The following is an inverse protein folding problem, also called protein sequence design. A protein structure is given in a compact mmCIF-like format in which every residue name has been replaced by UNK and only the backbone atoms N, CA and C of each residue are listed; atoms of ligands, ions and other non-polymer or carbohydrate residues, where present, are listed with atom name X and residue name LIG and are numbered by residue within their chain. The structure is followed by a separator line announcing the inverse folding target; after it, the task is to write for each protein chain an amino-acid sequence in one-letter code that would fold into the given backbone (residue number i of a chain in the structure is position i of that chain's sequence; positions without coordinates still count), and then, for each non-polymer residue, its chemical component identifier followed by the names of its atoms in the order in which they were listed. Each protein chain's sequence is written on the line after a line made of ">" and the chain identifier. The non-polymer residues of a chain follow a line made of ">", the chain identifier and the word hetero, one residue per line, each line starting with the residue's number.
data_IF_881258479677
#
_entry.id   IF_881258479677
#
_cell.length_a   1.000
_cell.length_b   1.000
_cell.length_c   1.000
_cell.angle_alpha   90.00
_cell.angle_beta   90.00
_cell.angle_gamma   90.00
#
_symmetry.space_group_name_H-M   'P 1'
#
loop_
_entity.id
_entity.type
_entity.pdbx_description
1 polymer ?
#
# COMPACT_ATOMS: atom_id res chain seq x y z
N UNK A 1 15.21 -84.33 30.77
CA UNK A 1 16.45 -84.05 29.62
C UNK A 1 15.16 -84.02 28.59
N UNK A 2 14.81 -84.37 27.40
CA UNK A 2 13.31 -84.45 26.83
C UNK A 2 12.47 -83.49 26.77
N UNK A 3 11.77 -83.08 27.95
CA UNK A 3 10.53 -81.89 28.10
C UNK A 3 11.23 -80.47 27.98
N UNK A 4 12.50 -80.42 28.40
CA UNK A 4 13.46 -79.35 28.88
C UNK A 4 13.48 -78.22 27.39
N UNK A 5 14.17 -79.47 26.80
CA UNK A 5 14.77 -78.93 25.60
C UNK A 5 13.85 -79.10 24.33
N UNK A 6 12.53 -79.26 24.68
CA UNK A 6 10.90 -79.00 23.85
C UNK A 6 10.64 -77.48 23.74
N UNK A 7 10.52 -77.02 25.27
CA UNK A 7 10.22 -75.87 25.91
C UNK A 7 11.27 -74.92 25.33
N UNK A 8 12.60 -75.02 25.59
CA UNK A 8 13.71 -74.53 24.78
C UNK A 8 13.27 -74.30 23.45
N UNK A 9 12.91 -74.89 22.37
CA UNK A 9 12.85 -74.84 20.63
C UNK A 9 11.70 -74.60 20.81
N UNK A 10 10.53 -74.91 21.42
CA UNK A 10 9.09 -73.96 21.26
C UNK A 10 9.30 -72.34 21.42
N UNK A 11 9.94 -72.06 22.25
CA UNK A 11 10.46 -70.54 22.66
C UNK A 11 11.23 -69.57 21.98
N UNK A 12 11.60 -70.52 21.30
CA UNK A 12 12.93 -69.88 20.42
C UNK A 12 12.16 -69.70 18.77
N UNK A 13 11.23 -70.60 18.41
CA UNK A 13 10.33 -70.86 17.40
C UNK A 13 9.28 -69.36 17.26
N UNK A 14 8.79 -69.54 18.50
CA UNK A 14 7.89 -68.33 18.90
C UNK A 14 8.43 -66.95 18.97
N UNK A 15 10.12 -67.03 19.43
CA UNK A 15 10.70 -65.40 19.38
C UNK A 15 11.00 -65.29 17.61
N UNK A 16 11.17 -66.24 16.94
CA UNK A 16 11.50 -66.23 15.49
C UNK A 16 10.59 -65.53 14.73
N UNK A 17 8.91 -66.25 14.90
CA UNK A 17 8.24 -65.90 14.45
C UNK A 17 7.19 -64.80 14.96
N UNK A 18 7.53 -64.50 16.09
CA UNK A 18 6.77 -63.33 16.29
C UNK A 18 7.34 -61.15 15.61
N UNK A 19 8.80 -61.76 15.50
CA UNK A 19 9.19 -60.48 14.75
C UNK A 19 8.00 -60.51 13.25
N UNK A 20 8.05 -61.00 12.38
CA UNK A 20 7.88 -60.55 11.48
C UNK A 20 5.92 -59.97 10.93
N UNK A 21 5.28 -59.99 12.21
CA UNK A 21 4.35 -59.60 12.01
C UNK A 21 4.50 -57.82 12.52
N UNK A 22 5.42 -57.44 13.08
CA UNK A 22 5.47 -56.19 14.20
C UNK A 22 6.66 -55.41 12.49
N UNK A 23 7.17 -55.69 12.07
CA UNK A 23 8.13 -55.29 10.71
C UNK A 23 6.76 -55.03 9.48
N UNK A 24 6.23 -55.58 9.17
CA UNK A 24 4.91 -55.35 8.17
C UNK A 24 3.90 -54.07 8.84
N UNK A 25 3.77 -53.94 10.26
CA UNK A 25 2.92 -52.62 10.59
C UNK A 25 3.64 -51.19 10.72
N UNK A 26 4.81 -51.73 11.18
CA UNK A 26 6.04 -50.64 10.62
C UNK A 26 6.10 -49.71 9.12
N UNK A 27 6.40 -50.75 8.15
CA UNK A 27 6.21 -50.36 7.03
C UNK A 27 5.71 -49.54 6.22
N UNK A 28 4.03 -49.55 6.56
CA UNK A 28 3.26 -48.48 6.02
C UNK A 28 3.40 -47.26 6.39
N UNK A 29 3.93 -47.19 7.63
CA UNK A 29 4.12 -46.15 8.28
C UNK A 29 5.37 -45.16 8.09
N UNK A 30 5.87 -45.89 7.36
CA UNK A 30 7.34 -44.98 6.62
C UNK A 30 7.37 -45.10 5.93
N UNK A 31 6.20 -45.44 4.57
CA UNK A 31 6.08 -45.12 3.15
C UNK A 31 4.63 -43.79 3.45
N UNK A 32 3.81 -43.35 4.40
CA UNK A 32 2.73 -42.33 4.52
C UNK A 32 3.62 -41.29 5.03
N UNK A 33 4.65 -41.41 5.82
CA UNK A 33 5.30 -40.10 6.37
C UNK A 33 6.76 -39.61 5.29
N UNK A 34 7.01 -40.99 4.29
CA UNK A 34 7.34 -40.38 3.15
C UNK A 34 7.24 -39.63 2.26
N UNK A 35 5.86 -39.76 1.99
CA UNK A 35 4.78 -38.85 1.20
C UNK A 35 4.19 -37.87 1.84
N UNK A 36 4.28 -37.73 3.14
CA UNK A 36 3.76 -36.90 3.55
C UNK A 36 5.22 -35.37 3.55
N UNK A 37 6.13 -36.40 3.73
CA UNK A 37 7.31 -35.23 3.45
C UNK A 37 7.61 -34.30 2.46
N UNK A 38 7.58 -35.53 1.31
CA UNK A 38 7.66 -34.81 -0.03
C UNK A 38 7.14 -34.15 -0.90
N UNK A 39 5.42 -34.33 0.30
CA UNK A 39 4.41 -33.12 0.08
C UNK A 39 4.68 -31.99 0.48
N UNK A 40 5.30 -31.86 1.78
CA UNK A 40 5.37 -30.72 2.77
C UNK A 40 6.38 -29.92 1.61
N UNK A 41 7.47 -30.44 1.20
CA UNK A 41 8.82 -30.50 0.70
C UNK A 41 8.18 -29.37 -0.52
N UNK A 42 6.82 -30.20 -1.06
CA UNK A 42 6.42 -29.61 -2.58
C UNK A 42 5.74 -27.90 -2.24
N UNK A 43 5.37 -28.08 -0.95
CA UNK A 43 4.57 -26.57 -0.67
C UNK A 43 5.94 -25.85 0.11
N UNK A 44 6.48 -26.06 0.53
CA UNK A 44 8.04 -25.21 1.12
C UNK A 44 8.34 -24.54 -0.26
N UNK A 45 8.65 -25.67 -1.44
CA UNK A 45 9.14 -24.89 -2.68
C UNK A 45 8.22 -24.06 -3.56
N UNK A 46 7.21 -24.07 -3.23
CA UNK A 46 5.54 -23.63 -3.59
C UNK A 46 5.90 -22.69 -3.25
N UNK A 47 5.66 -22.20 -1.79
CA UNK A 47 5.55 -20.59 -1.31
C UNK A 47 7.03 -19.61 -1.37
N UNK A 48 8.02 -20.55 -1.39
CA UNK A 48 8.98 -19.42 -1.12
C UNK A 48 9.14 -18.96 -2.67
N UNK A 49 8.49 -20.15 -3.90
CA UNK A 49 8.63 -19.09 -5.46
C UNK A 49 7.08 -18.05 -5.23
N UNK A 50 5.76 -18.27 -4.38
CA UNK A 50 5.32 -16.74 -4.31
C UNK A 50 5.59 -15.97 -3.59
N UNK A 51 6.62 -15.76 -2.51
CA UNK A 51 7.52 -14.80 -1.70
C UNK A 51 8.55 -14.24 -2.66
N UNK A 52 9.39 -15.06 -3.60
CA UNK A 52 10.06 -14.47 -4.62
C UNK A 52 9.48 -13.61 -5.61
N UNK A 53 8.07 -14.28 -6.26
CA UNK A 53 7.40 -13.03 -6.91
C UNK A 53 6.35 -12.21 -6.59
N UNK A 54 5.93 -12.25 -5.06
CA UNK A 54 5.66 -11.31 -4.66
C UNK A 54 6.27 -9.68 -4.45
N UNK A 55 7.60 -10.73 -3.29
CA UNK A 55 8.58 -9.41 -3.55
C UNK A 55 8.93 -8.62 -4.66
N UNK A 56 9.58 -8.94 -5.76
CA UNK A 56 9.73 -8.86 -6.58
C UNK A 56 8.49 -7.40 -7.72
N UNK A 57 7.02 -8.05 -7.34
CA UNK A 57 6.08 -7.38 -7.33
C UNK A 57 5.77 -6.16 -6.44
N UNK A 58 6.29 -6.10 -5.27
CA UNK A 58 6.34 -5.19 -3.89
C UNK A 58 7.67 -4.26 -4.51
N UNK A 59 8.76 -4.48 -4.86
CA UNK A 59 9.73 -4.17 -5.13
C UNK A 59 9.06 -2.91 -6.85
N UNK A 60 8.82 -4.09 -7.87
CA UNK A 60 8.55 -2.91 -8.75
C UNK A 60 7.12 -1.56 -8.19
N UNK A 61 6.33 -2.31 -7.28
CA UNK A 61 5.61 -1.15 -6.77
C UNK A 61 6.48 -0.22 -5.77
N UNK A 62 6.74 -0.51 -5.07
CA UNK A 62 7.91 0.72 -4.63
C UNK A 62 8.84 1.72 -5.62
N UNK A 63 8.99 1.17 -6.68
CA UNK A 63 9.71 2.13 -7.67
C UNK A 63 8.66 3.07 -8.13
N UNK A 64 7.85 2.89 -8.16
CA UNK A 64 6.48 3.90 -8.31
C UNK A 64 6.85 5.24 -7.69
N UNK A 65 6.41 5.32 -5.93
CA UNK A 65 6.35 6.21 -5.28
C UNK A 65 7.77 7.30 -5.39
N UNK A 66 9.05 6.68 -6.06
CA UNK A 66 10.19 7.03 -5.98
C UNK A 66 10.29 7.88 -7.05
N UNK A 67 9.38 8.54 -7.83
CA UNK A 67 8.47 9.63 -8.75
C UNK A 67 8.11 10.14 -8.65
N UNK A 68 6.99 9.69 -7.34
CA UNK A 68 6.52 11.10 -6.79
C UNK A 68 6.62 11.80 -5.77
N UNK A 69 7.75 10.91 -5.05
CA UNK A 69 8.66 12.21 -4.37
C UNK A 69 9.90 13.05 -5.06
N UNK A 70 10.12 12.81 -6.38
CA UNK A 70 11.35 13.74 -6.82
C UNK A 70 10.47 14.86 -7.81
N UNK A 71 9.05 14.34 -7.89
CA UNK A 71 8.36 15.99 -8.10
C UNK A 71 7.66 16.93 -6.88
N UNK A 72 8.21 16.72 -6.25
CA UNK A 72 7.94 17.26 -4.58
C UNK A 72 9.64 17.57 -4.27
N UNK A 73 9.98 19.12 -5.64
CA UNK A 73 10.43 20.57 -4.82
C UNK A 73 9.37 21.14 -5.29
N UNK A 74 8.55 21.29 -6.01
CA UNK A 74 7.55 22.18 -6.52
C UNK A 74 5.81 22.31 -6.19
N UNK A 75 5.66 21.31 -5.11
CA UNK A 75 4.28 21.23 -4.40
C UNK A 75 4.37 22.08 -3.17
N UNK A 76 5.39 23.03 -2.57
CA UNK A 76 5.07 23.59 -1.18
C UNK A 76 4.95 25.21 -2.73
N UNK A 77 5.79 25.46 -3.35
CA UNK A 77 4.93 26.79 -4.47
C UNK A 77 3.84 26.70 -4.86
N UNK A 78 3.36 26.01 -5.51
CA UNK A 78 2.19 25.66 -6.34
C UNK A 78 1.23 26.18 -4.85
N UNK A 79 1.06 25.43 -4.07
CA UNK A 79 0.10 25.03 -3.01
C UNK A 79 0.60 26.50 -1.87
N UNK A 80 2.35 27.46 -2.10
CA UNK A 80 1.78 28.80 -1.35
C UNK A 80 1.35 29.34 -2.31
N UNK A 81 1.45 29.09 -4.20
CA UNK A 81 1.35 30.39 -5.06
C UNK A 81 -0.91 30.32 -4.70
N UNK A 82 -1.01 28.95 -4.46
CA UNK A 82 -2.27 28.97 -4.77
C UNK A 82 -3.13 29.77 -3.30
N UNK A 83 -2.14 29.65 -2.55
CA UNK A 83 -2.60 30.47 -0.60
C UNK A 83 -2.11 31.60 -0.78
N UNK A 84 -1.42 32.08 -1.76
CA UNK A 84 -1.10 33.33 -1.89
C UNK A 84 -1.96 33.96 -2.71
N UNK A 85 -2.66 33.76 -3.93
CA UNK A 85 -3.83 34.35 -4.67
C UNK A 85 -5.13 33.64 -3.58
N UNK A 86 -5.28 32.98 -2.95
CA UNK A 86 -6.44 33.46 -2.36
C UNK A 86 -6.04 34.28 -0.48
N UNK A 87 -5.09 34.29 -0.74
CA UNK A 87 -4.95 35.61 0.49
C UNK A 87 -4.86 37.26 -0.62
N UNK A 88 -4.66 37.26 -1.62
CA UNK A 88 -4.60 38.39 -2.34
C UNK A 88 -5.68 39.04 -3.79
N UNK A 89 -6.90 37.87 -3.72
CA UNK A 89 -8.05 38.39 -4.06
C UNK A 89 -8.39 39.59 -3.38
N UNK A 90 -8.57 40.63 -3.81
CA UNK A 90 -9.80 41.84 -3.18
C UNK A 90 -10.80 41.51 -3.40
N UNK A 91 -11.92 42.02 -2.33
CA UNK A 91 -13.28 41.76 -2.14
C UNK A 91 -14.34 42.62 -2.77
N UNK A 92 -12.93 44.17 -3.57
CA UNK A 92 -13.98 44.61 -4.11
C UNK A 92 -12.79 45.85 -5.15
N UNK A 93 -13.80 46.98 -6.04
CA UNK A 93 -13.42 47.96 -6.50
C UNK A 93 -12.48 48.42 -5.53
N UNK A 94 -12.78 48.87 -4.22
CA UNK A 94 -12.01 49.76 -3.69
C UNK A 94 -10.43 49.04 -3.08
N UNK A 95 -10.80 47.98 -2.81
CA UNK A 95 -9.70 46.90 -2.25
C UNK A 95 -8.44 47.31 -3.80
N UNK A 96 -8.87 47.09 -4.58
CA UNK A 96 -8.17 47.54 -5.97
C UNK A 96 -7.58 49.25 -5.98
N UNK A 97 -8.35 49.77 -5.89
CA UNK A 97 -7.64 50.80 -5.38
C UNK A 97 -6.41 51.42 -4.45
N UNK A 98 -7.06 50.82 -3.16
CA UNK A 98 -6.28 50.91 -1.86
C UNK A 98 -4.93 50.25 -2.41
N UNK A 99 -4.74 49.26 -3.21
CA UNK A 99 -3.69 48.26 -3.63
C UNK A 99 -2.88 49.10 -4.74
N UNK A 100 -3.78 50.01 -5.13
CA UNK A 100 -2.96 51.23 -5.85
C UNK A 100 -3.31 51.22 -7.29
N UNK A 101 -4.44 50.15 -8.20
CA UNK A 101 -5.35 50.14 -9.44
C UNK A 101 -5.75 51.72 -9.80
N UNK A 102 -5.35 52.14 -10.39
CA UNK A 102 -6.01 53.84 -11.14
C UNK A 102 -6.61 53.54 -12.73
N UNK A 103 -6.40 52.46 -13.17
CA UNK A 103 -6.89 51.97 -14.40
C UNK A 103 -8.03 51.44 -14.59
N UNK A 104 -9.21 52.00 -14.71
CA UNK A 104 -10.71 50.87 -15.39
C UNK A 104 -10.48 50.31 -16.38
N UNK A 105 -11.36 48.88 -15.87
CA UNK A 105 -11.31 47.27 -16.09
C UNK A 105 -11.65 46.59 -15.73
N UNK A 106 -11.22 45.21 -16.33
CA UNK A 106 -12.34 44.09 -15.46
C UNK A 106 -11.48 43.38 -14.57
N UNK A 107 -11.44 42.83 -13.65
CA UNK A 107 -11.45 42.66 -11.89
C UNK A 107 -11.74 41.61 -11.38
N UNK A 108 -10.83 40.47 -10.85
CA UNK A 108 -11.35 39.31 -10.23
C UNK A 108 -11.93 39.61 -8.95
N UNK A 109 -12.76 39.71 -7.98
CA UNK A 109 -12.82 39.87 -7.27
C UNK A 109 -13.76 38.77 -6.25
N UNK A 110 -13.25 38.72 -5.17
CA UNK A 110 -13.85 37.28 -3.98
C UNK A 110 -15.52 38.03 -3.84
N UNK A 111 -16.20 37.46 -4.21
CA UNK A 111 -17.99 37.56 -4.60
C UNK A 111 -18.17 36.62 -3.07
N UNK A 112 -19.32 36.44 -2.55
CA UNK A 112 -19.93 35.85 -0.98
C UNK A 112 -19.77 34.75 -1.31
N UNK A 113 -19.78 34.09 -2.67
CA UNK A 113 -19.40 32.15 -2.76
C UNK A 113 -18.46 31.96 -3.58
N UNK A 114 -18.11 32.78 -4.60
CA UNK A 114 -16.87 32.24 -5.55
C UNK A 114 -16.50 33.47 -6.26
N UNK A 115 -15.74 33.58 -6.99
CA UNK A 115 -14.24 34.56 -7.59
C UNK A 115 -15.25 34.96 -9.03
N UNK A 116 -15.50 36.67 -8.88
CA UNK A 116 -16.43 37.20 -9.96
C UNK A 116 -16.00 37.97 -10.42
N UNK A 117 -16.28 38.23 -12.07
CA UNK A 117 -15.59 39.64 -12.89
C UNK A 117 -16.36 40.35 -12.47
N UNK A 118 -16.01 42.14 -12.03
CA UNK A 118 -16.20 42.76 -12.26
C UNK A 118 -15.96 44.27 -12.96
N UNK A 119 -16.54 44.97 -13.96
CA UNK A 119 -16.28 45.90 -13.82
C UNK A 119 -15.96 47.10 -12.97
N UNK A 120 -14.25 47.79 -12.83
CA UNK A 120 -14.03 48.67 -11.66
C UNK A 120 -14.10 49.67 -12.98
N UNK A 121 -14.62 51.10 -12.42
CA UNK A 121 -14.41 52.74 -13.27
C UNK A 121 -13.35 53.37 -12.03
N UNK A 122 -12.54 53.54 -12.42
CA UNK A 122 -11.58 54.43 -12.02
C UNK A 122 -11.52 55.75 -12.08
N UNK A 123 -11.93 56.35 -13.28
CA UNK A 123 -12.19 57.29 -14.08
C UNK A 123 -12.76 58.51 -13.25
N UNK A 124 -13.21 57.84 -11.89
CA UNK A 124 -13.73 58.93 -11.01
C UNK A 124 -12.88 58.94 -9.97
N UNK A 125 -12.62 60.42 -9.79
CA UNK A 125 -11.89 60.62 -8.47
C UNK A 125 -12.99 60.52 -7.18
N UNK A 126 -12.15 59.89 -5.97
CA UNK A 126 -13.16 59.57 -4.81
C UNK A 126 -14.31 60.20 -4.07
N UNK A 127 -14.68 61.68 -4.66
CA UNK A 127 -15.38 62.30 -4.39
C UNK A 127 -16.62 63.22 -5.32
N UNK A 128 -17.39 62.24 -5.95
CA UNK A 128 -17.95 62.72 -6.31
C UNK A 128 -19.44 61.84 -5.58
N UNK A 129 -20.47 62.18 -4.96
CA UNK A 129 -21.68 62.51 -4.05
C UNK A 129 -22.56 61.57 -5.32
N UNK A 130 -22.54 60.97 -5.94
CA UNK A 130 -23.59 60.78 -6.95
C UNK A 130 -24.10 59.26 -7.41
N UNK A 131 -24.45 58.94 -5.61
CA UNK A 131 -25.44 58.02 -5.98
C UNK A 131 -26.23 57.89 -4.89
N UNK A 132 -27.09 58.58 -4.56
CA UNK A 132 -28.51 58.48 -4.22
C UNK A 132 -29.77 58.43 -5.22
#
# INVERSE_FOLDING_TARGET
>A
MTHFVTIITLSILALAFWPTSVIASSDETHEDLASQLSRMESKVTQLESLITALQKEVTRMKSIPTQIDRNSPATESDVAAVRQATTKIPRSCQDLRCMGQIISGMYAVMGNTSVEMVFCDFSKAPNDPSKL
#
